data_IF_381205540750
#
_entry.id   IF_381205540750
#
_cell.length_a   1.000
_cell.length_b   1.000
_cell.length_c   1.000
_cell.angle_alpha   90.00
_cell.angle_beta   90.00
_cell.angle_gamma   90.00
#
_symmetry.space_group_name_H-M   'P 1'
#
loop_
_entity.id
_entity.type
_entity.pdbx_description
1 polymer ?
#
# COMPACT_ATOMS: atom_id res chain seq x y z
N UNK A 1 -33.50 -13.61 -3.24
CA UNK A 1 -32.97 -13.04 -4.62
C UNK A 1 -34.21 -12.26 -5.08
N UNK A 2 -34.10 -10.71 -5.52
CA UNK A 2 -32.95 -10.25 -6.38
C UNK A 2 -31.78 -9.72 -5.50
N UNK A 3 -30.55 -8.57 -6.57
CA UNK A 3 -30.09 -8.17 -6.46
C UNK A 3 -29.68 -6.82 -6.66
N UNK A 4 -28.80 -6.17 -6.55
CA UNK A 4 -28.04 -4.93 -7.18
C UNK A 4 -27.57 -3.80 -6.05
N UNK A 5 -26.56 -3.66 -6.30
CA UNK A 5 -25.99 -2.36 -5.81
C UNK A 5 -26.29 -1.02 -5.65
N UNK A 6 -26.15 -0.85 -4.34
CA UNK A 6 -26.34 0.92 -3.79
C UNK A 6 -24.96 1.24 -4.28
N UNK A 7 -25.46 1.78 -6.24
CA UNK A 7 -24.50 3.04 -6.14
C UNK A 7 -24.44 3.61 -5.55
N UNK A 8 -23.52 4.55 -4.73
CA UNK A 8 -23.58 5.58 -4.22
C UNK A 8 -23.41 6.78 -5.35
N UNK A 9 -24.53 7.50 -5.81
CA UNK A 9 -24.04 8.37 -7.04
C UNK A 9 -23.06 9.33 -6.87
N UNK A 10 -21.95 9.61 -7.26
CA UNK A 10 -21.55 11.03 -7.67
C UNK A 10 -22.55 11.88 -7.89
N UNK A 11 -22.88 13.16 -6.98
CA UNK A 11 -23.09 14.18 -7.28
C UNK A 11 -22.11 15.07 -8.87
N UNK A 12 -23.06 14.50 -9.96
CA UNK A 12 -23.00 15.37 -10.99
C UNK A 12 -23.59 16.13 -11.28
N UNK A 13 -23.75 17.33 -10.31
CA UNK A 13 -24.18 18.39 -10.76
C UNK A 13 -23.94 19.98 -9.97
N UNK A 14 -22.88 20.56 -10.35
CA UNK A 14 -22.71 22.03 -10.07
C UNK A 14 -22.20 22.31 -10.94
N UNK A 15 -22.56 22.64 -12.45
CA UNK A 15 -23.12 23.90 -13.32
C UNK A 15 -21.99 24.13 -13.69
N UNK A 16 -20.52 24.17 -13.98
CA UNK A 16 -20.18 24.57 -15.14
C UNK A 16 -19.74 23.29 -16.52
N UNK A 17 -20.37 23.94 -17.49
CA UNK A 17 -20.97 23.05 -18.89
C UNK A 17 -18.93 22.72 -19.34
N UNK A 18 -18.96 21.63 -20.05
CA UNK A 18 -18.25 20.83 -20.66
C UNK A 18 -18.03 21.46 -21.95
N UNK A 19 -16.95 22.58 -22.48
CA UNK A 19 -16.61 22.93 -23.81
C UNK A 19 -17.24 24.60 -23.93
N UNK A 20 -16.44 24.89 -23.47
CA UNK A 20 -15.57 26.19 -23.51
C UNK A 20 -14.24 26.60 -23.29
N UNK A 21 -13.00 26.46 -23.77
CA UNK A 21 -11.88 27.16 -22.88
C UNK A 21 -12.05 28.57 -23.61
N UNK A 22 -12.76 29.53 -21.91
CA UNK A 22 -13.14 30.67 -22.19
C UNK A 22 -12.22 31.40 -22.59
N UNK A 23 -12.00 32.40 -23.46
CA UNK A 23 -11.13 33.33 -23.83
C UNK A 23 -10.62 33.97 -22.87
N UNK A 24 -11.18 33.99 -21.85
CA UNK A 24 -10.84 33.98 -20.52
C UNK A 24 -9.50 33.84 -19.59
N UNK A 25 -9.66 32.11 -19.84
CA UNK A 25 -8.68 31.45 -19.76
C UNK A 25 -6.90 31.63 -20.30
N UNK A 26 -7.49 31.64 -21.26
CA UNK A 26 -6.26 32.08 -22.15
C UNK A 26 -5.42 33.43 -22.01
N UNK A 27 -6.18 34.19 -22.01
CA UNK A 27 -5.88 36.01 -21.39
C UNK A 27 -5.34 35.63 -19.57
N UNK A 28 -5.68 34.77 -19.28
CA UNK A 28 -5.35 34.78 -17.76
C UNK A 28 -4.07 33.85 -18.05
N UNK A 29 -4.04 33.27 -18.61
CA UNK A 29 -2.58 32.35 -19.26
C UNK A 29 -1.31 33.05 -19.40
N UNK A 30 -1.57 34.23 -20.21
CA UNK A 30 -1.34 35.36 -21.03
C UNK A 30 -0.39 35.20 -20.44
N UNK A 31 -1.54 36.27 -18.85
CA UNK A 31 -1.16 37.05 -18.02
C UNK A 31 -0.12 36.95 -16.77
N UNK A 32 -0.46 35.23 -16.62
CA UNK A 32 0.56 34.17 -15.64
C UNK A 32 2.34 34.17 -16.47
N UNK A 33 1.87 34.49 -17.36
CA UNK A 33 3.24 33.68 -18.53
C UNK A 33 3.91 35.34 -18.33
N UNK A 34 3.15 36.30 -18.47
CA UNK A 34 3.80 37.55 -18.60
C UNK A 34 4.11 38.34 -17.38
N UNK A 35 3.55 37.41 -16.50
CA UNK A 35 4.16 37.92 -14.98
C UNK A 35 5.00 37.41 -14.54
N UNK A 36 5.42 35.55 -14.70
CA UNK A 36 6.71 34.59 -14.25
C UNK A 36 7.38 35.75 -15.22
N UNK A 37 7.26 36.02 -16.56
CA UNK A 37 8.57 36.29 -17.32
C UNK A 37 9.15 37.65 -16.68
N UNK A 38 8.22 38.44 -16.11
CA UNK A 38 9.06 39.52 -15.71
C UNK A 38 9.47 39.72 -14.11
N UNK A 39 8.94 38.57 -13.58
CA UNK A 39 10.08 38.46 -12.26
C UNK A 39 11.00 37.87 -12.52
N UNK A 40 11.38 36.65 -13.64
CA UNK A 40 12.35 36.26 -13.88
C UNK A 40 13.27 37.24 -14.45
N UNK A 41 12.75 38.01 -15.25
CA UNK A 41 14.20 39.41 -15.74
C UNK A 41 14.43 39.76 -14.69
N UNK A 42 13.60 40.87 -13.84
CA UNK A 42 13.93 40.89 -12.67
C UNK A 42 14.76 40.26 -11.92
N UNK A 43 15.28 38.67 -11.81
CA UNK A 43 15.56 38.10 -10.95
C UNK A 43 17.04 37.97 -11.65
N UNK A 44 17.51 38.11 -13.10
CA UNK A 44 18.22 37.67 -13.94
C UNK A 44 18.95 38.68 -14.51
N UNK A 45 18.33 39.72 -14.38
CA UNK A 45 19.55 41.33 -15.24
C UNK A 45 19.55 42.27 -14.29
N UNK A 46 19.23 42.22 -13.45
CA UNK A 46 20.00 43.81 -12.48
C UNK A 46 19.31 45.05 -13.49
N UNK A 47 17.77 45.15 -13.37
CA UNK A 47 17.40 46.60 -14.35
C UNK A 47 17.75 47.86 -13.15
N UNK A 48 18.12 48.75 -14.45
CA UNK A 48 18.20 50.27 -13.60
C UNK A 48 16.78 50.94 -12.79
N UNK A 49 17.46 51.86 -12.30
CA UNK A 49 16.24 51.98 -10.89
C UNK A 49 14.98 52.45 -11.91
N UNK A 50 15.03 53.29 -12.77
CA UNK A 50 13.88 53.66 -13.62
C UNK A 50 12.81 52.52 -14.36
N UNK A 51 13.48 51.26 -14.67
CA UNK A 51 12.81 50.48 -15.21
C UNK A 51 12.37 49.46 -14.18
N UNK A 52 12.65 49.36 -13.44
CA UNK A 52 12.12 48.62 -12.21
C UNK A 52 10.48 49.46 -11.60
N UNK A 53 10.30 50.61 -11.45
CA UNK A 53 9.36 51.52 -11.39
C UNK A 53 7.88 51.01 -12.35
N UNK A 54 8.49 51.21 -13.64
CA UNK A 54 7.25 50.22 -14.37
C UNK A 54 7.19 48.96 -14.56
N UNK A 55 8.36 48.13 -14.54
CA UNK A 55 8.08 46.59 -13.79
C UNK A 55 7.25 46.36 -12.95
N UNK A 56 7.54 47.40 -11.73
CA UNK A 56 6.34 46.94 -10.71
C UNK A 56 4.96 47.69 -10.93
N UNK A 57 4.71 48.48 -11.58
CA UNK A 57 3.51 49.42 -12.01
C UNK A 57 2.51 48.17 -12.75
N UNK A 58 3.35 47.08 -13.44
CA UNK A 58 3.06 46.58 -14.80
C UNK A 58 2.65 44.94 -13.84
N UNK A 59 3.54 44.57 -13.00
CA UNK A 59 2.93 43.78 -12.06
C UNK A 59 2.13 43.44 -11.24
N UNK A 60 2.13 44.88 -10.56
CA UNK A 60 0.86 45.05 -9.89
C UNK A 60 -0.66 44.99 -10.05
N UNK A 61 -0.71 45.39 -11.53
CA UNK A 61 -1.58 45.50 -12.73
C UNK A 61 -1.97 44.10 -12.83
N UNK A 62 -0.86 43.62 -12.85
CA UNK A 62 -1.18 42.13 -12.88
C UNK A 62 -1.48 41.35 -11.90
N UNK A 63 -1.11 41.51 -10.77
CA UNK A 63 -2.00 41.04 -9.51
C UNK A 63 -3.50 41.82 -8.95
N UNK A 64 -3.35 42.75 -9.34
CA UNK A 64 -4.89 43.05 -9.36
C UNK A 64 -5.92 42.72 -10.08
N UNK A 65 -5.77 42.34 -10.93
CA UNK A 65 -6.58 41.35 -11.75
C UNK A 65 -6.56 40.28 -11.67
N UNK A 66 -5.62 39.65 -11.11
CA UNK A 66 -6.09 38.24 -10.02
C UNK A 66 -6.47 38.44 -9.04
N UNK A 67 -6.14 39.10 -8.51
CA UNK A 67 -7.03 39.52 -7.14
C UNK A 67 -8.53 39.42 -7.36
N UNK A 68 -8.65 40.80 -8.05
CA UNK A 68 -10.61 40.05 -8.67
C UNK A 68 -11.16 39.24 -9.48
N UNK A 69 -10.44 38.49 -9.78
CA UNK A 69 -11.03 36.75 -10.34
C UNK A 69 -10.97 36.25 -9.32
N UNK A 70 -10.33 36.42 -8.10
CA UNK A 70 -10.25 35.28 -7.20
C UNK A 70 -11.14 35.83 -6.18
N UNK A 71 -11.22 37.05 -5.79
CA UNK A 71 -13.08 37.30 -4.89
C UNK A 71 -14.04 37.34 -5.63
N UNK A 72 -14.43 37.44 -6.60
CA UNK A 72 -15.20 36.65 -7.95
C UNK A 72 -15.55 35.73 -7.90
N UNK A 73 -14.21 34.56 -7.71
CA UNK A 73 -14.59 33.32 -8.00
C UNK A 73 -15.09 32.88 -6.03
N UNK A 74 -14.10 33.62 -5.12
CA UNK A 74 -14.65 33.12 -3.74
C UNK A 74 -16.02 33.74 -3.35
N UNK A 75 -16.43 34.98 -4.03
CA UNK A 75 -17.69 35.11 -3.80
C UNK A 75 -19.16 34.00 -4.14
N UNK A 76 -18.59 33.98 -5.59
CA UNK A 76 -19.66 32.90 -6.18
C UNK A 76 -20.02 31.43 -5.40
N UNK A 77 -18.78 30.81 -4.72
CA UNK A 77 -19.05 30.03 -3.82
C UNK A 77 -19.17 30.34 -2.33
N UNK A 78 -19.96 31.42 -2.37
CA UNK A 78 -20.39 31.87 -0.96
C UNK A 78 -19.47 32.22 0.14
N UNK A 79 -18.40 32.31 -0.14
CA UNK A 79 -17.55 33.07 0.93
C UNK A 79 -16.57 31.88 2.09
N UNK A 80 -16.69 30.45 1.62
CA UNK A 80 -16.69 29.65 2.17
C UNK A 80 -15.27 29.48 2.43
N UNK A 81 -14.76 29.54 3.75
CA UNK A 81 -13.48 29.38 4.61
C UNK A 81 -12.39 28.40 3.85
N UNK A 82 -13.08 26.86 3.61
CA UNK A 82 -13.15 25.50 3.06
C UNK A 82 -11.86 26.11 1.17
N UNK A 83 -12.60 27.35 0.72
CA UNK A 83 -12.00 27.50 -0.81
C UNK A 83 -11.09 28.49 -0.30
N UNK A 84 -10.44 29.02 1.24
CA UNK A 84 -9.22 29.59 1.10
C UNK A 84 -8.38 29.25 1.62
N UNK A 85 -8.27 27.84 2.43
CA UNK A 85 -7.09 27.10 2.85
C UNK A 85 -6.82 25.75 1.83
N UNK A 86 -7.65 25.90 1.03
CA UNK A 86 -7.19 25.08 -0.70
C UNK A 86 -6.55 26.01 -1.54
N UNK A 87 -7.17 27.06 -1.71
CA UNK A 87 -6.07 27.93 -2.54
C UNK A 87 -5.23 28.85 -2.29
N UNK A 88 -4.82 28.96 -0.93
CA UNK A 88 -3.42 29.65 -0.37
C UNK A 88 -2.46 29.98 -1.18
N UNK A 89 -2.01 28.74 -2.08
CA UNK A 89 -1.19 29.79 -2.61
C UNK A 89 -1.55 30.87 -4.03
N UNK A 90 -2.68 30.52 -4.56
CA UNK A 90 -3.15 32.05 -5.02
C UNK A 90 -3.24 33.63 -4.57
N UNK A 91 -3.19 33.40 -3.22
CA UNK A 91 -3.07 34.04 -2.32
C UNK A 91 -1.81 34.76 -2.14
N UNK A 92 -0.84 33.84 -2.02
CA UNK A 92 0.48 34.06 -1.88
C UNK A 92 1.04 34.52 -3.39
N UNK A 93 0.87 33.87 -4.68
CA UNK A 93 0.55 34.78 -6.00
C UNK A 93 0.41 36.15 -6.06
N UNK A 94 -0.14 36.63 -5.55
CA UNK A 94 -1.25 37.92 -5.51
C UNK A 94 -0.37 38.71 -4.61
N UNK A 95 1.09 38.86 -4.27
CA UNK A 95 1.50 39.46 -3.66
C UNK A 95 2.35 40.38 -4.67
N UNK A 96 2.78 41.92 -4.97
CA UNK A 96 3.45 42.33 -5.89
C UNK A 96 4.75 42.11 -5.30
N UNK A 97 5.62 41.25 -6.41
CA UNK A 97 7.24 40.76 -5.76
C UNK A 97 7.66 42.11 -6.05
N UNK A 98 7.65 43.05 -6.77
CA UNK A 98 8.54 44.07 -7.36
C UNK A 98 8.65 45.47 -6.32
N UNK A 99 8.06 45.23 -5.36
CA UNK A 99 8.00 45.96 -3.46
C UNK A 99 9.53 46.59 -3.50
N UNK A 100 10.24 47.14 -3.38
CA UNK A 100 11.81 47.65 -2.82
C UNK A 100 12.35 46.90 -1.78
N UNK A 101 11.45 46.32 -0.51
CA UNK A 101 11.43 46.19 0.53
C UNK A 101 12.34 44.27 0.00
N UNK A 102 11.46 43.83 -0.76
CA UNK A 102 11.40 42.56 -0.72
C UNK A 102 12.79 41.69 -2.10
N UNK A 103 13.18 42.92 -3.16
CA UNK A 103 14.11 42.74 -3.54
C UNK A 103 15.51 42.33 -3.12
N UNK A 104 15.73 42.62 -1.77
CA UNK A 104 16.74 42.14 -1.02
C UNK A 104 17.01 40.65 -0.41
N UNK A 105 16.02 39.88 -0.59
CA UNK A 105 15.85 38.41 -0.58
C UNK A 105 15.53 37.77 -1.41
N UNK A 106 16.80 37.40 -1.79
CA UNK A 106 16.49 36.52 -2.99
C UNK A 106 15.69 35.41 -3.09
N UNK A 107 15.64 34.50 -2.08
CA UNK A 107 14.76 33.65 -1.05
C UNK A 107 13.46 33.64 -1.45
N UNK A 108 13.16 34.92 -1.11
CA UNK A 108 11.43 35.46 -1.34
C UNK A 108 11.17 35.23 -2.68
N UNK A 109 11.69 35.99 -3.44
CA UNK A 109 11.62 35.85 -4.76
C UNK A 109 11.69 34.73 -5.17
N UNK A 110 12.34 34.19 -4.91
CA UNK A 110 12.68 32.31 -5.75
C UNK A 110 11.10 31.22 -5.03
N UNK A 111 11.32 31.78 -3.80
CA UNK A 111 10.10 30.82 -3.63
C UNK A 111 8.43 31.59 -4.18
N UNK A 112 8.45 32.81 -4.28
CA UNK A 112 7.17 33.38 -4.85
C UNK A 112 7.57 33.06 -6.82
N UNK A 113 8.44 32.98 -7.52
CA UNK A 113 8.46 32.15 -8.64
C UNK A 113 7.55 31.02 -8.44
N UNK A 114 8.62 30.46 -7.83
CA UNK A 114 7.80 28.94 -7.56
C UNK A 114 6.09 29.16 -7.48
N UNK A 115 6.06 29.29 -6.74
CA UNK A 115 4.39 29.81 -5.89
C UNK A 115 3.67 30.14 -7.33
N UNK A 116 4.35 31.30 -8.55
CA UNK A 116 3.30 31.80 -9.57
C UNK A 116 3.96 30.60 -10.58
N UNK A 117 4.54 29.79 -10.78
CA UNK A 117 4.66 28.96 -11.74
C UNK A 117 3.74 27.77 -11.52
N UNK A 118 3.47 27.69 -9.75
CA UNK A 118 3.05 26.67 -9.87
C UNK A 118 1.58 26.70 -9.88
N UNK A 119 1.01 28.14 -9.82
CA UNK A 119 -0.19 28.87 -9.99
C UNK A 119 -0.72 28.93 -11.82
N UNK A 120 0.65 28.94 -12.43
CA UNK A 120 0.39 29.34 -14.15
C UNK A 120 0.28 27.92 -14.64
N UNK A 121 0.77 26.68 -13.81
CA UNK A 121 0.33 25.24 -14.89
C UNK A 121 -0.58 24.74 -13.98
N UNK A 122 -1.31 24.86 -12.71
CA UNK A 122 -2.35 24.28 -11.72
C UNK A 122 -3.51 25.25 -12.67
N UNK A 123 -3.39 26.56 -13.28
CA UNK A 123 -3.99 27.38 -14.16
C UNK A 123 -4.53 26.05 -15.44
N UNK A 124 -3.49 25.77 -16.00
CA UNK A 124 -3.63 25.12 -17.25
C UNK A 124 -3.96 23.79 -17.37
N UNK A 125 -3.94 22.75 -16.09
CA UNK A 125 -4.16 21.37 -15.78
C UNK A 125 -5.41 21.14 -14.73
N UNK A 126 -6.07 21.83 -14.37
CA UNK A 126 -7.14 21.85 -13.56
C UNK A 126 -6.54 21.51 -11.99
N UNK A 127 -7.97 21.28 -11.12
CA UNK A 127 -8.18 20.90 -9.60
C UNK A 127 -7.28 19.72 -9.58
N UNK A 128 -7.02 18.66 -10.77
CA UNK A 128 -6.16 17.20 -10.33
C UNK A 128 -4.85 17.08 -9.95
N UNK A 129 -3.89 18.24 -10.50
CA UNK A 129 -2.22 18.14 -10.20
C UNK A 129 -1.98 18.14 -8.97
N UNK A 130 -2.66 18.55 -7.81
CA UNK A 130 -2.31 17.65 -6.61
C UNK A 130 -2.29 16.52 -6.45
N UNK A 131 -3.48 15.70 -6.89
CA UNK A 131 -3.44 14.12 -6.62
C UNK A 131 -2.70 13.84 -7.46
N UNK A 132 -2.33 13.96 -8.91
CA UNK A 132 -1.73 13.29 -9.33
C UNK A 132 0.03 13.44 -9.07
N UNK A 133 -0.01 14.31 -8.79
CA UNK A 133 1.31 14.89 -8.76
C UNK A 133 1.62 14.25 -7.21
N UNK A 134 0.79 13.96 -5.94
CA UNK A 134 0.76 13.19 -4.49
C UNK A 134 0.93 11.45 -5.10
N UNK A 135 0.50 11.25 -6.15
CA UNK A 135 0.29 9.86 -6.04
C UNK A 135 1.85 9.38 -7.18
N UNK A 136 1.87 10.27 -8.06
CA UNK A 136 2.99 9.91 -8.90
C UNK A 136 4.28 9.92 -7.89
N UNK A 137 4.03 10.66 -6.90
CA UNK A 137 5.81 10.69 -5.93
C UNK A 137 5.86 10.17 -4.69
N UNK A 138 4.35 9.27 -4.11
CA UNK A 138 4.08 8.46 -3.20
C UNK A 138 4.02 7.15 -3.44
N UNK A 139 3.74 7.04 -5.08
CA UNK A 139 4.02 5.79 -4.74
C UNK A 139 5.50 4.79 -4.83
N UNK A 140 6.11 5.67 -5.68
CA UNK A 140 8.03 5.05 -5.46
C UNK A 140 8.42 5.16 -4.08
N UNK A 141 7.95 6.56 -2.93
CA UNK A 141 8.50 6.22 -1.74
C UNK A 141 7.96 5.06 -0.86
N UNK A 142 6.43 4.81 -1.63
CA UNK A 142 5.63 3.84 -0.48
C UNK A 142 6.71 2.48 -0.50
N UNK A 143 6.68 2.62 -2.62
CA UNK A 143 7.30 1.08 -2.54
C UNK A 143 8.31 0.57 -2.37
N UNK A 144 8.97 1.65 -2.18
CA UNK A 144 10.74 1.68 -1.20
C UNK A 144 10.39 1.49 -0.23
N UNK A 145 9.66 1.68 0.69
CA UNK A 145 9.61 1.86 2.10
C UNK A 145 9.23 0.48 2.79
N UNK A 146 8.09 0.00 1.64
CA UNK A 146 7.27 -1.12 2.43
C UNK A 146 8.28 -2.26 2.25
N UNK A 147 9.27 -2.51 1.45
CA UNK A 147 9.92 -3.79 1.75
C UNK A 147 10.52 -3.89 2.83
N UNK A 148 11.22 -2.67 3.37
CA UNK A 148 12.21 -2.44 4.11
C UNK A 148 11.65 -2.35 5.59
N UNK A 149 10.09 -1.96 5.70
CA UNK A 149 9.13 -2.16 6.79
C UNK A 149 8.89 -3.50 7.54
N UNK A 150 8.46 -3.84 6.01
CA UNK A 150 7.66 -5.57 5.97
C UNK A 150 8.75 -6.76 6.69
N UNK A 151 10.18 -6.11 6.30
CA UNK A 151 11.61 -7.15 6.45
C UNK A 151 11.88 -7.00 8.27
N UNK A 152 11.47 -5.22 8.50
CA UNK A 152 11.90 -5.34 10.23
C UNK A 152 10.80 -5.35 11.00
N UNK A 153 9.49 -5.66 10.87
CA UNK A 153 8.84 -5.96 11.24
C UNK A 153 8.64 -8.09 11.36
N UNK A 154 9.08 -8.21 10.52
CA UNK A 154 8.86 -9.89 10.30
C UNK A 154 10.33 -10.39 11.48
N UNK A 155 11.65 -9.53 11.71
CA UNK A 155 12.38 -9.39 11.92
C UNK A 155 12.19 -9.73 13.03
N UNK A 156 11.20 -8.36 13.69
CA UNK A 156 10.72 -8.29 14.96
C UNK A 156 9.63 -9.27 15.71
N UNK A 157 8.93 -9.96 14.65
CA UNK A 157 7.95 -10.97 14.74
C UNK A 157 8.55 -12.32 15.38
N UNK A 158 9.76 -12.38 14.99
CA UNK A 158 10.62 -13.87 15.09
C UNK A 158 11.39 -13.88 16.15
N UNK A 159 11.71 -12.42 16.40
CA UNK A 159 12.51 -12.40 17.98
C UNK A 159 11.35 -13.04 19.21
N UNK A 160 9.81 -12.32 19.06
CA UNK A 160 9.03 -12.80 19.65
C UNK A 160 8.54 -14.17 19.66
N UNK A 161 9.02 -15.02 18.12
CA UNK A 161 8.24 -16.46 18.13
C UNK A 161 9.71 -16.89 18.51
N UNK A 162 10.86 -16.99 18.37
CA UNK A 162 12.29 -17.70 19.33
C UNK A 162 11.63 -17.67 20.60
N UNK A 163 11.05 -16.34 21.15
CA UNK A 163 10.98 -16.36 22.53
C UNK A 163 9.78 -17.56 23.04
N UNK A 164 8.94 -18.32 21.93
CA UNK A 164 7.82 -19.21 22.19
C UNK A 164 7.99 -20.35 22.57
N UNK A 165 7.67 -20.93 23.47
CA UNK A 165 7.09 -22.57 24.08
C UNK A 165 6.43 -23.60 22.97
N UNK A 166 6.84 -23.49 21.83
CA UNK A 166 6.02 -24.19 20.31
C UNK A 166 5.93 -25.80 21.02
N UNK A 167 6.80 -26.57 21.32
CA UNK A 167 7.03 -28.07 21.78
C UNK A 167 5.99 -28.13 22.72
N UNK A 168 5.84 -27.26 23.91
CA UNK A 168 4.81 -27.25 25.11
C UNK A 168 3.29 -27.18 24.45
N UNK A 169 3.41 -25.86 23.71
CA UNK A 169 2.13 -26.14 22.98
C UNK A 169 1.42 -26.87 22.10
N UNK A 170 2.65 -27.56 20.91
CA UNK A 170 2.02 -28.45 20.25
C UNK A 170 1.75 -30.05 20.64
N UNK A 171 2.50 -30.42 22.33
CA UNK A 171 2.30 -31.08 22.86
C UNK A 171 1.10 -31.02 23.85
N UNK A 172 0.50 -29.57 23.91
CA UNK A 172 -0.88 -29.73 24.75
C UNK A 172 -2.07 -29.46 23.28
N UNK A 173 -1.82 -29.35 22.11
CA UNK A 173 -2.59 -29.15 21.38
C UNK A 173 -2.82 -30.85 21.04
N UNK A 174 -1.72 -31.68 20.88
CA UNK A 174 -2.00 -33.04 20.31
C UNK A 174 -2.65 -33.84 21.30
N UNK A 175 -2.60 -33.08 22.92
CA UNK A 175 -3.08 -33.78 23.92
C UNK A 175 -4.77 -33.59 23.98
N UNK A 176 -4.62 -32.64 23.22
CA UNK A 176 -6.23 -32.04 23.43
C UNK A 176 -7.33 -32.36 21.95
N UNK A 177 -7.07 -33.27 21.22
CA UNK A 177 -7.09 -33.83 19.88
C UNK A 177 -6.90 -35.15 20.33
N UNK A 178 -6.04 -35.57 20.92
CA UNK A 178 -5.72 -37.35 20.85
C UNK A 178 -6.95 -38.22 20.26
N UNK A 179 -7.96 -38.06 20.46
CA UNK A 179 -8.87 -38.92 20.17
C UNK A 179 -9.27 -38.91 18.53
N UNK A 180 -9.03 -37.70 17.96
CA UNK A 180 -9.70 -37.25 16.64
C UNK A 180 -8.17 -37.74 15.89
N UNK A 181 -7.20 -37.63 15.82
CA UNK A 181 -6.35 -37.71 15.50
C UNK A 181 -5.34 -39.33 15.45
N UNK A 182 -6.06 -40.30 16.69
CA UNK A 182 -6.11 -41.53 16.70
C UNK A 182 -7.03 -42.24 15.73
N UNK A 183 -8.20 -41.59 15.62
CA UNK A 183 -9.53 -42.23 14.45
C UNK A 183 -8.61 -42.15 13.42
N UNK A 184 -8.19 -40.64 13.00
CA UNK A 184 -7.42 -40.57 11.37
C UNK A 184 -6.75 -41.21 11.44
N UNK A 185 -5.48 -41.56 12.07
CA UNK A 185 -4.37 -42.62 12.13
C UNK A 185 -4.88 -43.79 11.87
N UNK A 186 -5.50 -44.03 12.61
CA UNK A 186 -6.53 -45.82 12.34
C UNK A 186 -6.88 -45.80 10.99
N UNK A 187 -8.20 -44.80 10.47
CA UNK A 187 -8.69 -44.94 9.53
C UNK A 187 -7.46 -44.87 8.23
N UNK A 188 -6.59 -44.27 8.28
CA UNK A 188 -5.09 -43.83 7.32
C UNK A 188 -4.35 -45.00 7.68
N UNK A 189 -4.41 -46.11 8.69
CA UNK A 189 -3.52 -47.31 8.81
C UNK A 189 -4.32 -48.84 8.40
N UNK A 190 -5.78 -48.27 8.20
CA UNK A 190 -6.43 -49.57 7.92
C UNK A 190 -6.20 -49.44 6.04
N UNK A 191 -6.46 -48.56 5.64
CA UNK A 191 -6.16 -48.29 4.16
C UNK A 191 -5.05 -48.36 3.77
N UNK A 192 -4.02 -48.03 4.06
CA UNK A 192 -2.71 -48.28 3.64
C UNK A 192 -2.28 -49.75 3.18
N UNK A 193 -2.04 -50.13 2.07
CA UNK A 193 -1.58 -50.63 1.13
C UNK A 193 -0.74 -52.11 1.53
N UNK A 194 0.22 -51.12 2.52
CA UNK A 194 1.70 -52.13 2.91
C UNK A 194 1.61 -52.61 3.74
N UNK A 195 0.26 -52.75 4.90
CA UNK A 195 -0.19 -53.60 5.65
C UNK A 195 -1.04 -55.09 5.31
N UNK A 196 -1.33 -55.19 3.82
CA UNK A 196 -1.25 -56.12 3.26
C UNK A 196 -1.97 -57.25 4.18
N UNK A 197 -1.05 -58.51 4.45
CA UNK A 197 -1.19 -59.59 5.09
C UNK A 197 -1.34 -59.51 6.51
N UNK A 198 -0.69 -58.12 7.06
CA UNK A 198 -0.71 -57.91 8.57
C UNK A 198 -2.76 -57.99 9.38
N UNK A 199 -3.35 -57.64 8.21
CA UNK A 199 -4.42 -56.41 8.39
C UNK A 199 -5.56 -58.31 8.36
N UNK A 200 -5.02 -59.61 7.92
CA UNK A 200 -5.37 -60.64 8.36
C UNK A 200 -5.64 -60.99 9.43
N UNK A 201 -4.10 -60.92 10.54
CA UNK A 201 -4.33 -61.52 11.79
C UNK A 201 -5.10 -61.52 12.79
N UNK A 202 -5.58 -62.30 13.45
CA UNK A 202 -6.36 -62.53 14.70
C UNK A 202 -5.41 -61.07 15.71
N UNK A 203 -6.79 -60.10 16.30
CA UNK A 203 -5.89 -59.27 17.57
C UNK A 203 -5.28 -58.19 16.69
N UNK A 204 -4.91 -57.94 15.17
CA UNK A 204 -4.17 -56.65 14.61
C UNK A 204 -4.94 -55.39 15.15
N UNK A 205 -6.28 -55.31 15.57
CA UNK A 205 -6.79 -54.04 15.79
C UNK A 205 -6.57 -53.55 17.11
N UNK A 206 -6.28 -54.19 17.93
CA UNK A 206 -6.07 -54.07 18.99
C UNK A 206 -4.25 -53.88 19.37
N UNK A 207 -3.29 -54.49 18.57
CA UNK A 207 -1.89 -54.54 18.01
C UNK A 207 -1.75 -52.64 17.81
N UNK A 208 -2.56 -52.48 16.60
CA UNK A 208 -2.58 -51.44 15.94
C UNK A 208 -2.78 -50.15 17.03
N UNK A 209 -3.60 -50.56 18.01
CA UNK A 209 -4.39 -49.36 19.27
C UNK A 209 -3.25 -49.18 20.27
N UNK A 210 -2.92 -50.26 20.42
CA UNK A 210 -1.67 -50.52 21.44
C UNK A 210 -0.44 -49.23 21.20
N UNK A 211 0.02 -49.77 19.52
CA UNK A 211 1.22 -48.99 19.64
C UNK A 211 0.66 -47.61 19.13
N UNK A 212 -0.28 -47.11 18.55
CA UNK A 212 -0.19 -46.29 18.18
C UNK A 212 -0.79 -45.12 19.40
N UNK A 213 -1.23 -45.62 20.68
CA UNK A 213 -0.98 -45.28 22.24
C UNK A 213 0.13 -44.91 22.96
N UNK A 214 0.95 -45.77 22.19
CA UNK A 214 2.69 -46.04 22.96
C UNK A 214 3.17 -45.05 22.21
N UNK A 215 3.20 -44.58 20.71
CA UNK A 215 3.93 -43.88 20.06
C UNK A 215 3.10 -42.48 20.50
N UNK A 216 1.85 -42.02 20.81
CA UNK A 216 1.11 -40.96 20.81
C UNK A 216 2.00 -40.43 22.30
N UNK A 217 2.42 -41.57 23.13
CA UNK A 217 2.94 -41.12 24.97
C UNK A 217 4.14 -40.63 24.30
N UNK A 218 5.36 -41.69 23.44
CA UNK A 218 6.72 -41.23 23.18
C UNK A 218 6.93 -39.97 23.01
N UNK A 219 5.65 -39.72 21.90
CA UNK A 219 5.98 -38.37 21.23
C UNK A 219 5.65 -37.28 22.16
N UNK A 220 4.92 -37.22 22.73
CA UNK A 220 4.00 -36.69 23.86
C UNK A 220 5.62 -36.07 25.04
N UNK A 221 6.06 -37.04 25.49
CA UNK A 221 7.38 -36.70 26.13
C UNK A 221 8.91 -36.21 25.47
N UNK A 222 8.96 -36.63 24.17
CA UNK A 222 9.87 -35.96 23.00
C UNK A 222 9.66 -35.08 22.97
N UNK A 223 8.17 -34.19 22.55
CA UNK A 223 7.91 -32.85 22.72
C UNK A 223 8.20 -32.07 23.79
N UNK A 224 8.33 -32.60 24.89
CA UNK A 224 8.62 -32.39 26.46
C UNK A 224 10.09 -32.43 26.76
N UNK A 225 10.73 -32.94 25.87
CA UNK A 225 12.62 -32.91 26.12
C UNK A 225 13.53 -31.70 26.04
N UNK A 226 13.95 -31.16 26.56
CA UNK A 226 14.75 -29.66 26.46
C UNK A 226 15.27 -29.57 25.11
N UNK A 227 15.98 -30.90 24.30
CA UNK A 227 16.67 -30.89 23.36
C UNK A 227 16.08 -30.82 22.25
N UNK A 228 14.57 -31.01 22.34
CA UNK A 228 13.45 -30.14 21.03
C UNK A 228 13.58 -28.88 21.29
N UNK A 229 13.34 -28.27 22.43
CA UNK A 229 13.70 -26.61 22.18
C UNK A 229 14.31 -26.34 21.13
N UNK A 230 15.42 -26.79 20.96
CA UNK A 230 16.52 -26.54 20.14
C UNK A 230 16.82 -26.49 18.54
N UNK A 231 15.86 -27.53 18.49
CA UNK A 231 15.40 -28.37 17.31
C UNK A 231 14.49 -27.36 16.59
N UNK A 232 13.44 -27.03 17.34
CA UNK A 232 12.21 -26.12 17.09
C UNK A 232 12.63 -24.27 16.98
N UNK A 233 13.91 -24.21 17.74
CA UNK A 233 14.49 -22.88 17.42
C UNK A 233 15.14 -22.86 16.32
N UNK A 234 15.60 -24.26 15.57
CA UNK A 234 16.91 -23.93 14.31
C UNK A 234 15.93 -24.00 13.23
N UNK A 235 14.41 -24.63 13.47
CA UNK A 235 13.42 -24.53 12.45
C UNK A 235 13.16 -23.58 12.16
N UNK A 236 12.47 -22.63 13.30
CA UNK A 236 11.79 -21.17 13.22
C UNK A 236 12.82 -20.67 12.57
N UNK A 237 14.25 -20.54 13.02
CA UNK A 237 15.09 -20.11 12.63
C UNK A 237 15.12 -19.59 10.76
N UNK A 238 15.27 -20.78 10.29
CA UNK A 238 15.29 -21.50 8.78
C UNK A 238 14.26 -20.77 8.06
N UNK A 239 12.97 -20.79 8.58
CA UNK A 239 11.67 -20.18 8.19
C UNK A 239 11.67 -19.17 8.50
N UNK A 240 12.43 -18.14 9.10
CA UNK A 240 12.40 -16.86 9.07
C UNK A 240 13.01 -16.34 7.69
N UNK A 241 14.42 -17.16 7.39
CA UNK A 241 15.16 -16.92 6.67
C UNK A 241 14.23 -16.99 5.17
N UNK A 242 13.80 -18.33 4.84
CA UNK A 242 12.79 -18.49 3.46
C UNK A 242 11.67 -17.31 3.24
N UNK A 243 11.00 -16.97 4.76
CA UNK A 243 9.75 -15.62 4.16
C UNK A 243 11.18 -14.37 3.55
N UNK A 244 11.60 -14.28 4.93
CA UNK A 244 12.23 -12.90 4.72
C UNK A 244 13.07 -12.83 3.43
N UNK A 245 13.69 -14.01 2.64
CA UNK A 245 14.15 -13.87 0.92
C UNK A 245 13.10 -13.92 0.11
N UNK A 246 11.42 -14.95 0.71
CA UNK A 246 10.60 -14.60 -0.26
C UNK A 246 9.91 -12.82 -0.53
N UNK A 247 10.07 -12.39 0.64
CA UNK A 247 9.54 -10.93 0.53
C UNK A 247 10.79 -9.62 0.12
N UNK A 248 12.03 -10.15 0.18
CA UNK A 248 13.05 -9.39 -0.71
C UNK A 248 12.60 -9.49 -1.70
N UNK A 249 12.85 -10.85 -2.76
CA UNK A 249 12.40 -11.21 -3.70
C UNK A 249 10.86 -10.91 -4.61
N UNK A 250 9.79 -10.39 -3.67
CA UNK A 250 8.84 -9.76 -3.85
C UNK A 250 8.27 -11.22 -4.59
N UNK A 251 7.91 -12.12 -4.42
CA UNK A 251 7.33 -13.63 -3.92
C UNK A 251 5.66 -13.15 -3.98
N UNK A 252 5.28 -12.50 -2.72
CA UNK A 252 4.45 -12.46 -1.97
C UNK A 252 3.37 -11.35 -2.56
N UNK A 253 3.62 -10.51 -3.67
CA UNK A 253 2.85 -9.33 -4.55
C UNK A 253 2.71 -10.48 -6.14
N UNK A 254 3.28 -11.27 -6.34
CA UNK A 254 2.95 -12.17 -7.71
C UNK A 254 2.48 -13.31 -7.73
N UNK A 255 0.59 -13.56 -8.09
CA UNK A 255 0.39 -14.81 -8.11
C UNK A 255 0.72 -15.90 -9.29
N UNK A 256 2.11 -15.54 -9.50
CA UNK A 256 2.25 -15.96 -10.81
C UNK A 256 3.23 -17.56 -10.56
N UNK A 257 1.90 -18.35 -10.96
CA UNK A 257 2.80 -19.80 -10.96
C UNK A 257 4.38 -20.21 -11.03
N UNK A 258 4.91 -19.86 -12.28
CA UNK A 258 6.47 -19.52 -12.60
C UNK A 258 7.32 -19.43 -11.32
N UNK A 259 6.66 -18.97 -10.28
CA UNK A 259 7.88 -18.13 -9.26
C UNK A 259 7.71 -19.27 -8.06
N UNK A 260 6.45 -19.50 -7.62
CA UNK A 260 6.36 -20.68 -6.86
C UNK A 260 7.26 -22.33 -6.82
N UNK A 261 7.88 -22.11 -7.55
CA UNK A 261 8.73 -23.46 -8.52
C UNK A 261 10.48 -22.73 -7.68
N UNK A 262 10.56 -21.52 -7.37
CA UNK A 262 11.34 -20.73 -6.79
C UNK A 262 11.47 -20.81 -5.01
N UNK A 263 10.24 -21.40 -4.44
CA UNK A 263 10.23 -21.35 -2.86
C UNK A 263 10.48 -22.80 -2.85
N UNK A 264 11.39 -22.96 -2.19
CA UNK A 264 12.21 -24.33 -1.58
C UNK A 264 11.40 -25.19 -1.17
N UNK A 265 10.04 -24.31 -0.60
CA UNK A 265 9.05 -25.12 0.72
C UNK A 265 7.80 -25.23 -0.23
N UNK A 266 7.03 -26.23 -0.54
CA UNK A 266 5.55 -26.70 -0.91
C UNK A 266 4.38 -25.62 0.03
N UNK A 267 3.97 -24.80 -0.74
CA UNK A 267 3.24 -23.88 0.20
C UNK A 267 1.81 -24.53 0.42
N UNK A 268 1.23 -24.07 1.43
CA UNK A 268 -0.11 -24.66 1.76
C UNK A 268 -1.30 -24.40 0.57
N UNK A 269 -0.99 -23.48 -0.16
CA UNK A 269 -1.92 -23.34 -1.47
C UNK A 269 -1.62 -24.70 -2.72
N UNK A 270 -0.06 -24.83 -2.89
CA UNK A 270 0.34 -26.11 -3.49
C UNK A 270 -0.18 -27.48 -3.09
N UNK A 271 -0.18 -27.25 -1.82
CA UNK A 271 -0.42 -28.81 -1.00
C UNK A 271 -1.99 -28.90 -1.03
N UNK A 272 -3.04 -27.72 -1.13
CA UNK A 272 -4.31 -28.11 -1.40
C UNK A 272 -4.27 -28.07 -2.07
N UNK A 273 -4.20 -27.68 -3.59
CA UNK A 273 -4.27 -27.84 -5.01
C UNK A 273 -4.09 -28.98 -5.45
N UNK A 274 -3.02 -29.91 -4.69
CA UNK A 274 -2.49 -31.00 -5.25
C UNK A 274 -3.42 -31.99 -4.52
N UNK A 275 -3.47 -31.75 -3.25
CA UNK A 275 -4.68 -32.50 -2.03
C UNK A 275 -5.86 -33.02 -3.38
N UNK A 276 -6.42 -31.57 -3.35
CA UNK A 276 -7.86 -31.56 -4.50
C UNK A 276 -7.30 -32.55 -6.04
N UNK A 277 -6.27 -32.44 -6.61
CA UNK A 277 -5.49 -33.28 -7.82
C UNK A 277 -5.81 -35.03 -7.27
N UNK A 278 -5.55 -35.63 -6.17
CA UNK A 278 -5.13 -36.48 -5.96
C UNK A 278 -6.73 -37.08 -4.85
N UNK A 279 -7.71 -35.99 -4.85
CA UNK A 279 -9.04 -36.32 -4.12
C UNK A 279 -10.06 -35.60 -4.69
N UNK A 280 -10.35 -36.13 -6.30
CA UNK A 280 -11.31 -35.18 -6.90
C UNK A 280 -13.01 -35.69 -6.84
N UNK A 281 -13.25 -35.76 -5.06
CA UNK A 281 -14.99 -36.29 -4.88
C UNK A 281 -14.76 -35.19 -3.76
N UNK A 282 -15.57 -34.26 -4.20
CA UNK A 282 -16.54 -33.40 -3.56
C UNK A 282 -16.77 -31.97 -3.59
N UNK A 283 -17.14 -31.63 -5.33
CA UNK A 283 -17.36 -30.41 -5.31
C UNK A 283 -19.24 -30.62 -5.46
N UNK A 284 -19.69 -29.14 -4.21
CA UNK A 284 -20.79 -29.34 -4.24
C UNK A 284 -21.61 -28.88 -5.15
N UNK A 285 -22.59 -29.54 -5.66
CA UNK A 285 -24.11 -29.81 -6.60
C UNK A 285 -24.39 -27.89 -6.93
N UNK A 286 -24.61 -27.46 -7.66
CA UNK A 286 -25.06 -26.30 -8.05
C UNK A 286 -26.78 -26.44 -7.29
N UNK A 287 -26.74 -26.06 -6.24
CA UNK A 287 -28.68 -25.92 -6.09
C UNK A 287 -28.99 -24.77 -6.77
N UNK A 288 -30.03 -25.83 -7.55
CA UNK A 288 -31.07 -25.06 -8.87
C UNK A 288 -31.77 -23.93 -8.35
#
# INVERSE_FOLDING_TARGET
MPNLSEAVEPELNSGVLPGNVRADDWVMFALSVLSVGLLGYVLFGQPDRGTVWWIFAADSAVCAVFLGDFLWRWRKRGWARGFLARNWYELFAMIPVTNPALIGHRFVLAVLLLVRVGRAIDRTVGEQFTYRLVDKLSDPIVRAVKKPVTIAVLDEVVKVLETGNYPENLARSLTAHRAELRAIITEKLSEDPQLGKLRRLPFHGEVVRAVVDTSFRVLLEVLLDPRVDEFFSSVVRENREQIRRAVQLGLHETEDEAYDGLLRVRTQRTAAHEFDRHHPEEAPEPKG
#
